data_IF_461800987947
#
_entry.id   IF_461800987947
#
_cell.length_a   1.000
_cell.length_b   1.000
_cell.length_c   1.000
_cell.angle_alpha   90.00
_cell.angle_beta   90.00
_cell.angle_gamma   90.00
#
_symmetry.space_group_name_H-M   'P 1'
#
loop_
_entity.id
_entity.type
_entity.pdbx_description
1 polymer ?
#
# COMPACT_ATOMS: atom_id res chain seq x y z
N UNK A 1 10.00 21.06 -49.31
CA UNK A 1 9.97 21.19 -47.95
C UNK A 1 11.02 20.22 -46.98
N UNK A 2 12.20 19.66 -47.94
CA UNK A 2 13.38 18.72 -46.70
C UNK A 2 14.36 19.60 -47.13
N UNK A 3 15.00 20.26 -47.71
CA UNK A 3 16.08 21.36 -47.25
C UNK A 3 16.32 22.26 -46.16
N UNK A 4 15.67 22.77 -46.17
CA UNK A 4 15.27 23.91 -45.39
C UNK A 4 15.85 23.64 -43.82
N UNK A 5 15.02 22.56 -43.13
CA UNK A 5 15.22 22.09 -42.27
C UNK A 5 16.80 21.39 -41.92
N UNK A 6 17.53 20.76 -42.61
CA UNK A 6 18.81 21.21 -42.69
C UNK A 6 19.80 22.10 -42.28
N UNK A 7 19.58 22.90 -43.15
CA UNK A 7 20.26 24.11 -43.05
C UNK A 7 20.32 24.94 -41.55
N UNK A 8 19.03 24.67 -40.98
CA UNK A 8 18.85 24.92 -39.33
C UNK A 8 19.31 24.88 -38.47
N UNK A 9 19.63 23.42 -38.99
CA UNK A 9 20.23 22.59 -37.99
C UNK A 9 21.74 22.46 -37.77
N UNK A 10 22.27 22.67 -38.90
CA UNK A 10 24.01 22.94 -39.05
C UNK A 10 24.38 24.48 -38.46
N UNK A 11 23.43 25.14 -38.36
CA UNK A 11 23.92 26.43 -38.53
C UNK A 11 23.36 26.67 -36.87
N UNK A 12 22.72 25.82 -36.10
CA UNK A 12 22.57 25.91 -34.52
C UNK A 12 23.72 25.13 -33.95
N UNK A 13 24.45 23.82 -34.50
CA UNK A 13 25.38 22.90 -34.30
C UNK A 13 26.88 23.98 -34.53
N UNK A 14 27.02 25.18 -35.01
CA UNK A 14 28.17 25.29 -35.30
C UNK A 14 27.92 26.80 -34.35
N UNK A 15 26.81 27.40 -33.91
CA UNK A 15 26.66 28.15 -33.17
C UNK A 15 27.34 27.60 -31.53
N UNK A 16 26.70 26.13 -31.38
CA UNK A 16 27.00 26.13 -30.17
C UNK A 16 28.65 25.30 -30.12
N UNK A 17 29.22 25.48 -31.18
CA UNK A 17 30.63 24.55 -30.99
C UNK A 17 31.57 25.65 -31.04
N UNK A 18 30.99 26.86 -31.36
CA UNK A 18 31.73 28.22 -31.45
C UNK A 18 31.56 28.61 -29.76
N UNK A 19 30.69 28.32 -29.26
CA UNK A 19 30.13 28.84 -27.61
C UNK A 19 31.04 28.11 -26.26
N UNK A 20 31.23 26.35 -27.07
CA UNK A 20 32.14 25.46 -26.17
C UNK A 20 33.15 25.86 -26.67
N UNK A 21 34.02 26.41 -27.35
CA UNK A 21 35.17 26.72 -28.22
C UNK A 21 36.00 28.21 -27.10
N UNK A 22 35.06 28.76 -27.26
CA UNK A 22 35.21 30.43 -26.25
C UNK A 22 34.99 30.42 -24.77
N UNK A 23 34.17 28.80 -24.46
CA UNK A 23 34.25 28.63 -22.71
C UNK A 23 35.56 28.15 -22.40
N UNK A 24 35.96 27.22 -23.04
CA UNK A 24 37.83 26.46 -23.30
C UNK A 24 38.72 27.34 -23.49
N UNK A 25 38.69 28.60 -24.45
CA UNK A 25 39.73 29.82 -24.10
C UNK A 25 39.92 30.48 -22.67
N UNK A 26 38.58 30.94 -22.28
CA UNK A 26 38.44 31.65 -21.04
C UNK A 26 38.68 30.77 -20.17
N UNK A 27 39.19 29.56 -19.76
CA UNK A 27 39.84 28.75 -18.74
C UNK A 27 41.30 28.64 -18.59
N UNK A 28 41.70 28.93 -19.66
CA UNK A 28 43.60 28.64 -19.90
C UNK A 28 44.08 29.75 -20.42
N UNK A 29 43.75 30.98 -19.84
CA UNK A 29 45.01 32.43 -19.22
C UNK A 29 45.35 32.38 -17.80
N UNK A 30 46.47 32.38 -17.53
CA UNK A 30 46.55 33.20 -16.25
C UNK A 30 48.24 33.78 -16.72
N UNK A 31 47.58 35.14 -16.40
CA UNK A 31 48.81 36.68 -16.10
C UNK A 31 48.28 37.25 -15.26
N UNK A 32 48.70 37.54 -14.29
CA UNK A 32 50.27 38.03 -14.63
C UNK A 32 51.42 38.25 -13.07
N UNK A 33 52.71 38.51 -13.43
CA UNK A 33 53.57 38.70 -12.51
C UNK A 33 54.29 37.24 -11.64
N UNK A 34 55.07 36.71 -12.65
CA UNK A 34 56.15 36.17 -12.62
C UNK A 34 56.98 36.40 -11.58
N UNK A 35 57.91 35.45 -10.67
CA UNK A 35 59.36 35.29 -10.48
C UNK A 35 59.72 36.39 -8.89
N UNK A 36 58.68 36.42 -7.91
CA UNK A 36 59.22 37.08 -6.82
C UNK A 36 58.89 36.58 -5.23
N UNK A 37 57.68 35.45 -5.97
CA UNK A 37 57.54 34.67 -4.67
C UNK A 37 57.52 33.56 -3.94
N UNK A 38 58.62 32.71 -5.45
CA UNK A 38 58.31 31.12 -5.43
C UNK A 38 59.47 30.39 -4.67
N UNK A 39 60.29 31.59 -4.07
CA UNK A 39 61.47 31.05 -2.88
C UNK A 39 60.83 31.24 -1.40
N UNK A 40 59.90 31.73 -0.90
CA UNK A 40 59.75 31.99 0.29
C UNK A 40 58.71 31.02 0.40
N UNK A 41 57.64 30.30 -0.21
CA UNK A 41 56.52 29.44 -0.20
C UNK A 41 56.84 27.74 -0.22
N UNK A 42 57.91 27.43 -0.70
CA UNK A 42 58.94 25.96 -0.63
C UNK A 42 59.26 25.69 0.70
N UNK A 43 59.83 26.93 1.33
CA UNK A 43 60.44 26.62 2.95
C UNK A 43 58.96 26.08 3.73
N UNK A 44 58.07 27.24 3.79
CA UNK A 44 56.33 27.08 4.56
C UNK A 44 55.82 25.71 3.81
N UNK A 45 55.98 25.29 3.15
CA UNK A 45 54.90 24.16 2.25
C UNK A 45 56.05 22.50 2.93
N UNK A 46 57.48 22.63 3.23
CA UNK A 46 57.71 21.21 3.78
C UNK A 46 57.59 21.21 4.89
N UNK A 47 57.64 22.54 5.96
CA UNK A 47 56.74 22.48 7.29
C UNK A 47 55.67 21.98 7.23
N UNK A 48 55.00 22.61 6.72
CA UNK A 48 53.44 21.95 6.68
C UNK A 48 53.02 20.64 6.01
N UNK A 49 53.76 19.72 5.03
CA UNK A 49 53.17 18.66 4.77
C UNK A 49 53.78 17.28 5.67
N UNK A 50 54.46 17.58 6.63
CA UNK A 50 54.66 17.11 8.03
C UNK A 50 53.18 17.19 8.67
N UNK A 51 52.10 18.19 8.82
CA UNK A 51 51.09 17.92 9.33
C UNK A 51 49.72 17.97 8.42
N UNK A 52 49.69 17.83 7.10
CA UNK A 52 48.33 17.38 5.92
C UNK A 52 48.51 16.11 5.50
N UNK A 53 49.25 15.25 6.06
CA UNK A 53 48.73 13.69 6.36
C UNK A 53 47.09 13.26 6.97
N UNK A 54 46.86 14.25 7.19
CA UNK A 54 45.54 13.98 8.20
C UNK A 54 44.54 15.43 7.74
N UNK A 55 43.90 14.61 6.83
CA UNK A 55 42.80 15.33 6.59
C UNK A 55 42.15 16.28 4.68
N UNK A 56 42.03 15.48 4.00
CA UNK A 56 41.54 15.88 2.78
C UNK A 56 40.73 14.93 2.00
N UNK A 57 40.86 13.62 2.27
CA UNK A 57 39.85 12.51 1.30
C UNK A 57 38.41 12.33 2.08
N UNK A 58 37.57 12.87 3.17
CA UNK A 58 37.22 12.72 3.88
C UNK A 58 35.34 12.79 3.64
N UNK A 59 35.65 13.79 2.92
CA UNK A 59 33.91 14.53 2.76
C UNK A 59 32.96 13.94 2.68
N UNK A 60 33.37 13.28 0.81
CA UNK A 60 32.12 12.80 0.20
C UNK A 60 32.13 11.04 0.27
N UNK A 61 33.14 10.53 0.48
CA UNK A 61 33.16 9.39 1.22
C UNK A 61 32.35 8.67 2.51
N UNK A 62 32.67 10.20 3.45
CA UNK A 62 32.41 9.74 4.84
C UNK A 62 30.51 10.36 4.93
N UNK A 63 30.34 11.12 3.39
CA UNK A 63 29.02 10.99 3.72
C UNK A 63 28.13 10.26 2.79
N UNK A 64 28.87 9.32 2.21
CA UNK A 64 28.46 8.36 1.49
C UNK A 64 28.31 7.26 2.24
N UNK A 65 29.27 7.23 3.34
CA UNK A 65 29.49 5.88 4.43
C UNK A 65 28.24 6.05 5.48
N UNK A 66 27.91 7.72 5.88
CA UNK A 66 27.31 8.42 6.77
C UNK A 66 25.71 8.24 6.45
N UNK A 67 25.45 8.21 5.06
CA UNK A 67 24.26 7.89 4.39
C UNK A 67 24.25 6.40 4.52
N UNK A 68 25.09 5.35 4.16
CA UNK A 68 25.10 4.25 3.81
C UNK A 68 25.22 3.53 5.57
N UNK A 69 25.77 4.55 6.38
CA UNK A 69 25.85 3.82 8.08
C UNK A 69 24.30 4.02 8.66
N UNK A 70 23.77 5.75 8.24
CA UNK A 70 22.01 5.54 8.72
C UNK A 70 21.48 4.65 7.33
N UNK A 71 21.22 4.09 6.27
CA UNK A 71 20.60 3.27 5.60
C UNK A 71 21.06 2.18 6.61
N UNK A 72 21.98 1.73 6.94
CA UNK A 72 22.46 0.73 7.94
C UNK A 72 21.43 0.52 9.26
N UNK A 73 21.58 1.75 9.79
CA UNK A 73 21.12 1.55 11.15
C UNK A 73 19.40 2.17 11.28
N UNK A 74 19.00 1.60 10.13
CA UNK A 74 17.65 1.34 10.20
C UNK A 74 17.39 0.17 10.39
N UNK A 75 17.51 -0.06 11.55
CA UNK A 75 17.02 -1.31 12.56
C UNK A 75 15.47 -0.98 12.56
N UNK A 76 14.58 -1.80 11.44
CA UNK A 76 13.09 -1.44 11.78
C UNK A 76 12.75 -2.30 12.44
N UNK A 77 11.87 -1.36 13.97
CA UNK A 77 11.82 -2.11 14.86
C UNK A 77 10.51 -3.53 14.69
N UNK A 78 11.27 -4.52 15.44
CA UNK A 78 10.39 -5.69 14.86
C UNK A 78 8.83 -5.30 14.77
N UNK A 79 8.12 -4.58 15.70
CA UNK A 79 7.04 -3.73 15.98
C UNK A 79 6.51 -3.41 14.50
N UNK A 80 6.81 -3.23 13.72
CA UNK A 80 6.76 -2.28 12.30
C UNK A 80 6.05 -4.07 11.23
N UNK A 81 6.87 -4.89 11.72
CA UNK A 81 6.68 -6.16 10.98
C UNK A 81 5.75 -6.83 11.49
N UNK A 82 5.71 -6.81 13.00
CA UNK A 82 4.37 -7.77 13.45
C UNK A 82 2.91 -6.75 13.29
N UNK A 83 3.00 -5.31 13.26
CA UNK A 83 2.13 -4.31 12.74
C UNK A 83 1.39 -4.98 11.33
N UNK A 84 2.27 -5.13 10.51
CA UNK A 84 2.16 -5.03 8.81
C UNK A 84 1.32 -6.94 8.53
N UNK A 85 1.93 -7.89 9.71
CA UNK A 85 1.45 -9.33 9.45
C UNK A 85 -0.18 -9.27 10.08
N UNK A 86 0.05 -8.31 11.15
CA UNK A 86 -1.73 -8.16 11.93
C UNK A 86 -2.52 -7.62 10.51
N UNK A 87 -2.43 -6.56 9.87
CA UNK A 87 -2.75 -6.06 8.98
C UNK A 87 -2.77 -6.77 7.77
N UNK A 88 -1.74 -7.54 7.62
CA UNK A 88 -1.87 -8.35 6.38
C UNK A 88 -2.80 -9.58 6.53
N UNK A 89 -3.65 -10.20 7.79
CA UNK A 89 -4.26 -10.60 8.11
C UNK A 89 -6.07 -10.21 7.23
N UNK A 90 -6.22 -9.06 7.48
CA UNK A 90 -7.43 -8.27 6.59
C UNK A 90 -7.30 -8.79 5.01
N UNK A 91 -6.05 -8.74 4.43
CA UNK A 91 -5.76 -9.31 3.24
C UNK A 91 -6.04 -11.00 2.96
N UNK A 92 -5.40 -11.37 3.95
CA UNK A 92 -5.90 -13.05 3.71
C UNK A 92 -7.24 -13.21 3.77
N UNK A 93 -8.17 -12.25 5.00
CA UNK A 93 -9.90 -12.82 4.88
C UNK A 93 -10.36 -12.24 3.39
N UNK A 94 -9.62 -11.38 3.20
CA UNK A 94 -10.15 -10.98 1.67
C UNK A 94 -10.08 -11.86 0.27
N UNK A 95 -9.02 -12.65 0.82
CA UNK A 95 -8.50 -13.36 -0.34
C UNK A 95 -9.25 -14.91 -0.37
N UNK A 96 -9.76 -15.00 1.16
CA UNK A 96 -10.30 -16.19 1.68
C UNK A 96 -11.67 -16.49 1.58
N UNK A 97 -11.87 -15.72 1.70
CA UNK A 97 -13.57 -15.34 0.85
C UNK A 97 -13.86 -15.60 -0.26
N UNK A 98 -12.65 -14.85 -1.16
CA UNK A 98 -12.90 -14.63 -2.46
C UNK A 98 -13.08 -16.22 -3.54
N UNK A 99 -11.70 -16.67 -2.50
CA UNK A 99 -11.43 -18.23 -2.96
C UNK A 99 -12.61 -19.59 -2.60
N UNK A 100 -13.08 -19.08 -1.27
CA UNK A 100 -13.76 -20.47 -0.56
C UNK A 100 -14.82 -20.42 -1.06
N UNK A 101 -15.78 -19.03 -1.62
CA UNK A 101 -16.79 -19.00 -2.52
C UNK A 101 -17.01 -20.03 -3.53
N UNK A 102 -16.29 -20.02 -4.24
CA UNK A 102 -16.05 -21.34 -5.59
C UNK A 102 -16.27 -22.58 -5.41
N UNK A 103 -15.43 -22.79 -4.21
CA UNK A 103 -16.05 -24.71 -3.55
C UNK A 103 -17.04 -24.83 -3.12
N UNK A 104 -17.52 -24.25 -1.70
CA UNK A 104 -18.65 -24.03 -1.40
C UNK A 104 -20.07 -23.66 -2.51
N UNK A 105 -19.88 -22.98 -3.51
CA UNK A 105 -21.09 -23.00 -4.63
C UNK A 105 -21.38 -24.19 -4.93
N UNK A 106 -20.47 -25.02 -5.06
CA UNK A 106 -20.58 -26.45 -5.87
C UNK A 106 -21.62 -27.64 -4.95
N UNK A 107 -21.19 -27.07 -3.61
CA UNK A 107 -21.79 -28.22 -2.63
C UNK A 107 -23.64 -27.40 -2.30
N UNK A 108 -23.20 -25.95 -2.23
CA UNK A 108 -24.73 -25.38 -1.67
C UNK A 108 -25.72 -25.72 -3.03
N UNK A 109 -25.42 -25.45 -4.28
CA UNK A 109 -25.95 -25.76 -5.10
C UNK A 109 -27.03 -27.28 -5.57
N UNK A 110 -26.01 -28.22 -4.96
CA UNK A 110 -26.49 -29.84 -4.80
C UNK A 110 -27.24 -29.44 -3.62
N UNK A 111 -27.33 -28.80 -2.32
CA UNK A 111 -27.95 -29.36 -1.33
C UNK A 111 -29.43 -28.40 -1.68
N UNK A 112 -29.25 -27.15 -1.92
CA UNK A 112 -30.46 -26.20 -1.71
C UNK A 112 -30.85 -25.82 -3.13
N UNK A 113 -30.59 -26.88 -4.17
CA UNK A 113 -31.13 -26.62 -5.22
C UNK A 113 -31.26 -25.35 -6.18
N UNK A 114 -30.35 -24.57 -5.57
CA UNK A 114 -29.90 -23.06 -5.64
C UNK A 114 -29.99 -22.88 -7.61
N UNK A 115 -31.11 -22.30 -7.95
CA UNK A 115 -31.13 -21.49 -9.64
C UNK A 115 -29.88 -20.81 -9.74
N UNK A 116 -29.69 -20.74 -10.95
CA UNK A 116 -28.66 -19.67 -11.78
C UNK A 116 -28.35 -18.33 -11.29
N UNK A 117 -29.96 -17.87 -11.14
CA UNK A 117 -30.20 -16.46 -10.58
C UNK A 117 -29.82 -16.28 -9.22
N UNK A 118 -30.18 -17.16 -8.24
CA UNK A 118 -29.65 -17.37 -6.61
C UNK A 118 -28.18 -17.15 -6.78
N UNK A 119 -27.60 -18.12 -6.97
CA UNK A 119 -26.13 -18.16 -7.25
C UNK A 119 -25.25 -17.15 -8.06
N UNK A 120 -25.63 -16.66 -8.98
CA UNK A 120 -25.41 -14.89 -9.07
C UNK A 120 -25.36 -13.75 -8.37
N UNK A 121 -26.63 -13.75 -7.78
CA UNK A 121 -27.27 -12.97 -6.63
C UNK A 121 -26.75 -13.39 -5.99
N UNK A 122 -25.90 -14.45 -4.73
CA UNK A 122 -25.04 -14.47 -3.49
C UNK A 122 -23.66 -13.59 -3.92
N UNK A 123 -22.66 -14.38 -5.36
CA UNK A 123 -22.03 -13.53 -5.62
C UNK A 123 -21.83 -12.04 -5.97
N UNK A 124 -22.93 -11.36 -6.69
CA UNK A 124 -22.77 -9.88 -7.00
C UNK A 124 -23.50 -9.59 -5.80
N UNK A 125 -24.59 -9.90 -4.74
CA UNK A 125 -24.44 -8.82 -3.49
C UNK A 125 -23.24 -8.67 -2.46
N UNK A 126 -22.91 -10.08 -2.34
CA UNK A 126 -21.25 -9.42 -1.72
C UNK A 126 -20.47 -8.50 -2.09
N UNK A 127 -20.51 -8.37 -3.55
CA UNK A 127 -19.65 -7.08 -4.65
C UNK A 127 -20.04 -5.81 -4.49
N UNK A 128 -21.33 -6.12 -4.31
CA UNK A 128 -22.40 -4.42 -4.56
C UNK A 128 -22.28 -4.20 -2.97
N UNK A 129 -21.96 -5.40 -2.08
CA UNK A 129 -22.23 -4.75 -0.49
C UNK A 129 -20.65 -4.17 -0.31
N UNK A 130 -19.85 -4.80 -0.72
CA UNK A 130 -18.56 -4.71 -0.46
C UNK A 130 -17.95 -3.20 -1.48
N UNK A 131 -18.58 -2.60 -2.42
CA UNK A 131 -18.15 -1.61 -3.27
C UNK A 131 -19.16 -0.24 -2.43
N UNK A 132 -20.34 -0.35 -1.64
CA UNK A 132 -21.44 0.53 -1.10
C UNK A 132 -19.87 0.85 0.18
N UNK A 133 -19.48 -0.24 0.83
CA UNK A 133 -19.18 -0.05 1.90
C UNK A 133 -17.58 0.31 2.28
N UNK A 134 -17.04 -0.21 0.84
CA UNK A 134 -15.81 1.00 0.20
C UNK A 134 -15.48 2.03 0.34
N UNK A 135 -16.63 2.70 -0.46
CA UNK A 135 -17.05 4.19 -0.40
C UNK A 135 -17.10 4.54 0.93
N UNK A 136 -17.74 4.04 1.72
CA UNK A 136 -18.37 4.80 3.00
C UNK A 136 -17.14 4.72 3.81
N UNK A 137 -16.45 3.39 3.70
CA UNK A 137 -15.16 2.94 4.69
C UNK A 137 -13.81 4.58 4.52
N UNK A 138 -13.74 5.21 3.25
CA UNK A 138 -13.52 6.50 3.04
C UNK A 138 -13.49 7.34 3.99
N UNK A 139 -15.25 7.88 4.40
CA UNK A 139 -15.38 8.65 5.13
C UNK A 139 -15.23 8.13 6.57
N UNK A 140 -15.64 6.86 7.07
CA UNK A 140 -14.72 6.79 8.28
C UNK A 140 -13.75 6.19 9.02
N UNK A 141 -12.83 5.91 8.18
CA UNK A 141 -11.44 5.94 8.21
C UNK A 141 -10.91 7.35 8.61
N UNK A 142 -11.69 8.69 8.02
CA UNK A 142 -11.67 10.18 8.53
C UNK A 142 -11.97 10.34 9.92
N UNK A 143 -13.15 9.97 10.01
CA UNK A 143 -13.98 10.06 11.43
C UNK A 143 -13.48 9.25 12.56
N UNK A 144 -13.22 8.20 12.41
CA UNK A 144 -13.31 6.89 13.40
C UNK A 144 -11.52 6.24 13.31
N UNK A 145 -10.80 6.76 12.22
CA UNK A 145 -9.92 5.96 12.95
C UNK A 145 -9.62 4.93 11.53
N UNK A 146 -8.34 4.40 11.72
CA UNK A 146 -8.03 3.30 10.16
C UNK A 146 -8.12 1.80 11.49
N UNK A 147 -7.54 1.94 12.46
CA UNK A 147 -8.00 0.81 14.09
C UNK A 147 -9.10 0.64 13.76
N UNK A 148 -10.26 1.31 14.24
CA UNK A 148 -11.76 0.96 14.49
C UNK A 148 -12.40 0.60 13.29
N UNK A 149 -11.76 1.11 12.16
CA UNK A 149 -12.46 0.54 10.68
C UNK A 149 -12.11 -0.54 10.83
N UNK A 150 -10.73 -1.09 11.07
CA UNK A 150 -10.14 -3.06 10.76
C UNK A 150 -10.89 -3.80 11.68
N UNK A 151 -10.76 -3.38 12.92
CA UNK A 151 -12.06 -3.91 14.20
C UNK A 151 -13.63 -4.21 13.63
N UNK A 152 -14.38 -2.97 13.32
CA UNK A 152 -15.26 -3.00 12.59
C UNK A 152 -15.63 -3.83 11.62
N UNK A 153 -14.72 -4.35 10.90
CA UNK A 153 -14.27 -4.99 9.21
C UNK A 153 -14.24 -6.41 10.02
N UNK A 154 -13.54 -6.80 10.83
CA UNK A 154 -13.17 -7.72 11.82
C UNK A 154 -14.27 -8.29 12.25
N UNK A 155 -14.80 -7.53 13.36
CA UNK A 155 -16.35 -8.26 13.47
C UNK A 155 -17.66 -8.29 12.86
N UNK A 156 -17.56 -7.66 11.60
CA UNK A 156 -18.75 -7.90 10.25
C UNK A 156 -17.99 -8.86 9.75
N UNK A 157 -17.16 -9.56 9.39
CA UNK A 157 -16.30 -10.39 9.18
C UNK A 157 -16.80 -11.68 10.05
N UNK A 158 -16.23 -11.99 11.06
CA UNK A 158 -16.65 -12.77 12.55
C UNK A 158 -18.21 -12.70 12.52
N UNK A 159 -19.09 -11.80 12.51
CA UNK A 159 -20.58 -11.90 12.52
C UNK A 159 -21.27 -12.56 11.31
N UNK A 160 -20.34 -12.24 10.01
CA UNK A 160 -21.33 -12.39 9.03
C UNK A 160 -20.90 -14.61 8.70
N UNK A 161 -19.60 -14.59 9.12
CA UNK A 161 -18.89 -15.90 9.07
C UNK A 161 -19.82 -16.79 9.57
N UNK A 162 -20.29 -16.77 10.73
CA UNK A 162 -20.99 -17.16 12.25
C UNK A 162 -22.91 -17.19 11.37
N UNK A 163 -22.79 -16.38 11.15
CA UNK A 163 -24.41 -16.45 10.02
C UNK A 163 -24.16 -17.30 9.33
N UNK A 164 -23.18 -17.15 8.17
CA UNK A 164 -23.09 -18.17 7.27
C UNK A 164 -22.76 -20.10 7.64
N UNK A 165 -22.05 -19.60 8.61
CA UNK A 165 -21.66 -21.31 9.09
C UNK A 165 -23.05 -21.75 9.78
N UNK A 166 -24.41 -21.11 10.45
CA UNK A 166 -25.86 -21.25 11.30
C UNK A 166 -27.10 -21.13 10.01
N UNK A 167 -26.48 -20.60 8.71
CA UNK A 167 -27.60 -20.76 7.77
C UNK A 167 -28.46 -22.24 7.19
N UNK A 168 -29.71 -21.99 7.26
CA UNK A 168 -30.03 -22.84 7.01
C UNK A 168 -31.19 -23.04 5.99
N UNK A 169 -31.15 -21.98 5.47
CA UNK A 169 -32.10 -21.44 4.44
C UNK A 169 -31.43 -19.93 3.55
N UNK A 170 -31.66 -20.21 2.06
CA UNK A 170 -31.01 -18.93 1.09
C UNK A 170 -31.14 -17.78 1.61
N UNK A 171 -31.77 -17.72 2.07
CA UNK A 171 -32.16 -15.99 2.10
C UNK A 171 -30.97 -15.68 3.66
N UNK A 172 -30.81 -16.59 4.43
CA UNK A 172 -29.81 -16.35 5.34
C UNK A 172 -28.57 -16.46 5.02
N UNK A 173 -28.14 -16.94 4.17
CA UNK A 173 -27.10 -17.27 3.25
C UNK A 173 -26.82 -15.72 2.79
N UNK A 174 -27.88 -15.30 2.32
CA UNK A 174 -27.65 -14.02 1.35
C UNK A 174 -27.47 -13.05 2.14
N UNK A 175 -28.08 -13.03 3.47
CA UNK A 175 -27.95 -12.00 4.71
C UNK A 175 -26.41 -12.43 4.79
N UNK A 176 -25.57 -12.90 5.05
CA UNK A 176 -24.32 -13.69 6.10
C UNK A 176 -23.87 -13.15 4.93
N UNK A 177 -23.36 -13.40 3.35
CA UNK A 177 -22.67 -12.86 1.94
C UNK A 177 -22.98 -11.14 2.14
N UNK A 178 -24.08 -10.89 2.50
CA UNK A 178 -24.04 -8.86 2.67
C UNK A 178 -23.47 -8.74 3.68
N UNK A 179 -23.55 -9.39 4.69
CA UNK A 179 -22.57 -8.63 6.23
C UNK A 179 -21.20 -9.26 6.04
N UNK A 180 -20.92 -10.21 5.40
CA UNK A 180 -19.26 -10.11 5.36
C UNK A 180 -18.67 -9.44 3.88
N UNK A 181 -19.50 -9.19 3.04
CA UNK A 181 -19.40 -7.89 1.94
C UNK A 181 -18.97 -6.49 2.55
N UNK A 182 -19.92 -6.20 3.15
CA UNK A 182 -19.49 -5.07 4.24
C UNK A 182 -18.41 -5.21 5.17
N UNK A 183 -17.88 -5.89 5.03
CA UNK A 183 -16.82 -6.02 5.71
C UNK A 183 -15.70 -6.13 4.95
N UNK A 184 -15.81 -6.62 3.96
CA UNK A 184 -14.67 -6.86 2.97
C UNK A 184 -14.39 -5.57 2.64
N UNK A 185 -15.05 -4.75 1.88
CA UNK A 185 -15.14 -3.52 1.39
C UNK A 185 -14.22 -2.54 2.28
N UNK A 186 -14.88 -2.31 3.79
CA UNK A 186 -13.85 -1.67 4.53
C UNK A 186 -12.62 -2.04 4.39
N UNK A 187 -12.32 -3.15 4.90
CA UNK A 187 -11.24 -3.91 5.23
C UNK A 187 -10.16 -3.22 3.77
N UNK A 188 -10.94 -4.08 2.47
CA UNK A 188 -10.00 -3.52 1.23
C UNK A 188 -9.57 -2.81 0.86
N UNK A 189 -10.50 -1.18 1.15
CA UNK A 189 -9.60 0.20 1.43
C UNK A 189 -8.90 0.26 2.63
N UNK A 190 -9.20 0.48 4.01
CA UNK A 190 -8.47 0.55 5.17
C UNK A 190 -6.75 -0.35 5.30
N UNK A 191 -6.56 -1.51 5.65
CA UNK A 191 -5.82 -2.54 5.31
C UNK A 191 -4.79 -2.21 4.58
N UNK A 192 -4.45 -1.66 3.12
CA UNK A 192 -3.47 -1.24 2.72
C UNK A 192 -2.98 0.49 2.72
N UNK A 193 -4.01 1.65 2.89
CA UNK A 193 -3.68 2.24 3.33
C UNK A 193 -3.15 2.35 5.07
N UNK A 194 -3.15 1.59 6.26
CA UNK A 194 -3.01 1.62 7.09
C UNK A 194 -1.59 0.96 7.30
N UNK A 195 -1.68 0.06 6.66
CA UNK A 195 0.09 -0.42 6.09
C UNK A 195 0.54 0.77 5.72
N UNK A 196 0.25 1.41 4.37
CA UNK A 196 1.32 2.84 4.00
C UNK A 196 1.67 3.89 5.27
N UNK A 197 0.45 4.23 6.13
CA UNK A 197 0.66 4.83 6.83
C UNK A 197 1.93 4.47 8.07
N UNK A 198 1.56 2.89 8.38
CA UNK A 198 2.12 2.32 9.13
C UNK A 198 4.06 2.45 8.94
N UNK A 199 4.35 2.19 7.70
CA UNK A 199 5.38 1.72 7.01
C UNK A 199 5.85 2.85 6.80
N UNK A 200 7.92 2.81 7.05
CA UNK A 200 8.60 3.44 6.83
C UNK A 200 8.54 3.67 5.38
N UNK A 201 9.42 4.90 4.58
CA UNK A 201 8.91 5.13 3.51
C UNK A 201 9.84 3.95 2.56
N UNK A 202 11.08 3.67 2.82
CA UNK A 202 12.01 2.71 2.53
C UNK A 202 11.28 0.97 2.17
N UNK A 203 10.53 0.97 3.25
CA UNK A 203 10.33 -0.47 3.20
C UNK A 203 7.97 -0.42 2.51
N UNK A 204 7.79 0.68 2.48
CA UNK A 204 6.32 0.55 2.05
C UNK A 204 6.09 -0.10 1.14
N UNK A 205 6.78 -0.22 0.02
CA UNK A 205 6.12 -1.43 -1.11
C UNK A 205 6.31 -2.52 -0.58
N UNK A 206 7.62 -2.86 0.09
CA UNK A 206 7.54 -4.53 0.88
C UNK A 206 6.82 -4.70 1.44
N UNK A 207 6.41 -3.90 2.62
CA UNK A 207 4.84 -4.41 3.50
C UNK A 207 3.75 -4.35 2.77
N UNK A 208 3.57 -3.15 1.83
CA UNK A 208 2.53 -3.48 0.91
C UNK A 208 2.29 -5.00 -0.22
N UNK A 209 3.65 -5.33 -0.96
CA UNK A 209 3.66 -6.80 -1.27
C UNK A 209 2.92 -7.94 -0.23
N UNK A 210 3.76 -7.65 0.46
CA UNK A 210 3.20 -8.19 1.94
C UNK A 210 1.90 -8.90 1.79
N UNK A 211 1.07 -7.52 2.33
CA UNK A 211 -0.22 -7.75 2.53
C UNK A 211 -0.74 -8.51 0.74
N UNK A 212 -0.38 -8.34 -0.54
CA UNK A 212 -0.66 -8.87 -1.47
C UNK A 212 -0.20 -10.40 -1.70
N UNK A 213 0.26 -10.37 -0.44
CA UNK A 213 0.75 -12.15 -0.31
C UNK A 213 -0.01 -12.74 0.08
N UNK A 214 -0.63 -12.35 1.47
CA UNK A 214 -1.46 -12.55 2.43
C UNK A 214 -2.71 -12.54 1.74
N UNK A 215 -3.32 -11.94 0.87
CA UNK A 215 -4.19 -11.99 -0.48
C UNK A 215 -4.34 -13.55 -1.07
N UNK A 216 -3.24 -13.18 -1.98
CA UNK A 216 -2.96 -14.50 -2.99
C UNK A 216 -3.24 -16.14 -1.83
N UNK A 217 -2.14 -16.07 -0.68
CA UNK A 217 -2.25 -16.99 0.61
C UNK A 217 -3.19 -17.37 0.74
N UNK A 218 -4.56 -16.26 1.13
CA UNK A 218 -6.07 -16.79 1.53
C UNK A 218 -6.76 -17.40 0.26
N UNK A 219 -6.34 -17.17 -0.83
CA UNK A 219 -7.26 -18.17 -1.92
C UNK A 219 -6.54 -19.27 -1.94
N UNK A 220 -5.32 -19.60 -2.15
CA UNK A 220 -4.32 -20.67 -1.95
C UNK A 220 -4.80 -21.67 -0.85
N UNK A 221 -5.22 -21.20 0.79
CA UNK A 221 -5.68 -21.96 2.09
C UNK A 221 -7.18 -22.35 1.98
N UNK A 222 -8.47 -21.21 0.95
CA UNK A 222 -9.71 -21.52 0.67
C UNK A 222 -9.54 -22.16 -0.12
N UNK A 223 -8.44 -22.63 -1.23
CA UNK A 223 -8.71 -24.04 -2.11
C UNK A 223 -9.06 -25.19 -0.97
N UNK A 224 -7.77 -25.00 -0.67
CA UNK A 224 -6.92 -26.51 0.26
C UNK A 224 -8.29 -26.64 1.27
N UNK A 225 -9.31 -25.71 1.65
CA UNK A 225 -10.08 -26.28 2.80
C UNK A 225 -11.39 -26.82 1.67
N UNK A 226 -11.59 -25.88 0.92
CA UNK A 226 -12.83 -26.63 -0.03
C UNK A 226 -12.04 -27.90 -0.86
N UNK A 227 -10.60 -28.09 -0.71
CA UNK A 227 -10.67 -29.64 -1.36
C UNK A 227 -10.86 -30.12 -0.26
N UNK A 228 -10.67 -30.50 1.11
CA UNK A 228 -10.41 -30.59 2.49
C UNK A 228 -12.08 -31.24 2.71
N UNK A 229 -12.96 -30.39 2.53
CA UNK A 229 -14.13 -30.45 3.03
C UNK A 229 -15.42 -30.87 1.85
N UNK A 230 -14.82 -31.15 0.69
CA UNK A 230 -15.32 -31.16 -0.42
C UNK A 230 -16.07 -32.75 -0.23
N UNK A 231 -15.20 -33.25 0.23
CA UNK A 231 -15.59 -34.55 0.42
C UNK A 231 -16.92 -34.83 1.38
N UNK A 232 -17.08 -34.07 2.05
CA UNK A 232 -18.51 -34.10 3.05
C UNK A 232 -19.70 -32.95 2.53
N UNK A 233 -20.48 -34.27 1.56
CA UNK A 233 -21.63 -33.87 1.10
C UNK A 233 -22.54 -33.20 1.55
N UNK A 234 -22.99 -33.69 2.74
CA UNK A 234 -23.49 -32.86 4.04
C UNK A 234 -23.87 -31.42 4.77
N UNK A 235 -22.62 -31.28 5.20
CA UNK A 235 -22.14 -29.96 5.90
C UNK A 235 -20.88 -29.32 5.39
N UNK A 236 -20.03 -29.74 4.37
CA UNK A 236 -18.70 -29.09 4.31
C UNK A 236 -18.43 -27.73 4.13
N UNK A 237 -19.69 -26.76 3.10
CA UNK A 237 -19.70 -25.76 3.22
C UNK A 237 -19.99 -24.89 4.03
N UNK A 238 -20.64 -25.11 4.87
CA UNK A 238 -20.89 -24.85 6.15
C UNK A 238 -19.63 -24.58 7.05
N UNK A 239 -18.69 -25.16 7.00
CA UNK A 239 -17.13 -25.48 7.84
C UNK A 239 -16.76 -24.42 6.60
N UNK A 240 -16.21 -24.51 5.24
CA UNK A 240 -15.40 -23.53 4.67
C UNK A 240 -15.79 -22.21 4.75
N UNK A 241 -17.44 -22.01 4.70
CA UNK A 241 -17.47 -20.45 5.53
C UNK A 241 -17.07 -20.22 6.62
N UNK A 242 -17.37 -20.88 7.43
CA UNK A 242 -17.07 -20.53 8.70
C UNK A 242 -15.82 -20.23 9.36
N UNK A 243 -14.93 -21.45 8.91
CA UNK A 243 -13.92 -21.34 9.29
C UNK A 243 -13.35 -19.66 8.84
N UNK A 244 -13.88 -19.00 8.19
CA UNK A 244 -12.71 -17.76 8.07
C UNK A 244 -13.05 -16.73 9.24
N UNK A 245 -14.37 -17.28 10.41
CA UNK A 245 -14.50 -16.52 11.26
C UNK A 245 -12.95 -16.58 11.96
N UNK A 246 -12.38 -17.76 12.30
CA UNK A 246 -10.84 -17.91 12.81
C UNK A 246 -9.61 -16.99 13.09
N UNK A 247 -9.29 -16.92 11.82
CA UNK A 247 -8.38 -15.49 11.44
C UNK A 247 -9.35 -13.99 11.31
N UNK A 248 -10.86 -13.75 11.24
CA UNK A 248 -11.32 -12.55 11.74
C UNK A 248 -11.26 -12.69 13.33
N UNK A 249 -11.02 -13.59 13.90
CA UNK A 249 -11.01 -13.22 15.51
C UNK A 249 -9.85 -12.99 16.06
N UNK A 250 -8.84 -14.02 15.53
CA UNK A 250 -7.49 -13.13 15.44
C UNK A 250 -7.38 -11.80 15.10
N UNK A 251 -7.52 -11.60 13.98
CA UNK A 251 -7.61 -9.70 13.64
C UNK A 251 -8.09 -9.15 14.62
N UNK A 252 -9.25 -9.28 14.85
CA UNK A 252 -9.93 -8.52 16.11
C UNK A 252 -9.03 -8.48 16.99
N UNK A 253 -9.08 -9.24 17.51
CA UNK A 253 -8.07 -9.59 19.56
C UNK A 253 -6.84 -9.26 18.90
N UNK A 254 -5.70 -8.99 17.63
CA UNK A 254 -4.94 -8.43 17.29
C UNK A 254 -4.49 -6.74 17.43
N UNK A 255 -5.72 -6.81 16.61
CA UNK A 255 -6.13 -4.90 16.49
C UNK A 255 -6.52 -4.02 17.81
N UNK A 256 -7.38 -4.54 18.48
CA UNK A 256 -7.09 -4.22 20.24
C UNK A 256 -5.88 -4.00 21.25
N UNK A 257 -4.77 -5.09 20.85
CA UNK A 257 -3.16 -4.24 21.09
C UNK A 257 -2.40 -3.11 20.03
N UNK A 258 -3.07 -2.94 18.91
CA UNK A 258 -1.95 -2.00 18.12
C UNK A 258 -2.81 -0.64 17.96
N UNK A 259 -1.23 -0.07 17.84
CA UNK A 259 -1.93 1.37 17.78
C UNK A 259 -2.71 1.88 16.66
N UNK A 260 -3.05 3.02 17.02
CA UNK A 260 -3.89 3.64 15.20
C UNK A 260 -2.92 4.67 14.35
N UNK A 261 -3.20 4.72 13.42
CA UNK A 261 -2.52 5.56 12.54
C UNK A 261 -1.89 6.55 12.94
N UNK A 262 -0.40 6.91 12.67
CA UNK A 262 0.28 8.26 13.05
C UNK A 262 -0.42 9.48 12.57
N UNK A 263 -0.58 9.54 11.63
CA UNK A 263 -1.24 10.21 10.51
C UNK A 263 -2.95 10.25 11.38
N UNK A 264 -3.28 9.58 11.36
CA UNK A 264 -4.97 10.00 11.83
C UNK A 264 -4.60 10.73 13.43
N UNK A 265 -3.80 10.44 14.63
CA UNK A 265 -3.11 11.11 15.50
C UNK A 265 -2.86 12.36 15.16
N UNK A 266 -1.91 12.58 14.68
CA UNK A 266 -1.42 14.51 14.14
C UNK A 266 -2.56 14.54 13.40
N UNK A 267 -3.87 14.35 12.75
CA UNK A 267 -5.21 14.92 12.30
C UNK A 267 -6.22 15.31 13.32
N UNK A 268 -6.14 14.59 14.39
CA UNK A 268 -6.91 14.65 15.08
C UNK A 268 -6.06 15.57 16.49
N UNK A 269 -5.17 16.90 16.21
CA UNK A 269 -4.52 17.22 17.06
C UNK A 269 -3.68 16.35 18.36
N UNK A 270 -3.70 14.88 18.38
CA UNK A 270 -2.78 14.13 19.29
C UNK A 270 -1.36 13.89 19.10
N UNK A 271 -0.70 15.42 19.57
CA UNK A 271 0.60 15.31 18.99
C UNK A 271 1.51 14.19 19.89
N UNK A 272 1.00 14.51 21.54
CA UNK A 272 2.26 13.41 22.11
C UNK A 272 1.63 11.63 21.93
N UNK A 273 0.75 11.26 21.57
CA UNK A 273 0.43 9.91 20.97
C UNK A 273 1.15 9.34 19.95
N UNK A 274 0.86 10.57 18.76
CA UNK A 274 1.16 10.51 17.31
C UNK A 274 2.82 10.72 17.49
N UNK A 275 3.61 10.86 18.29
CA UNK A 275 5.24 10.98 18.39
C UNK A 275 5.48 9.77 19.77
N UNK A 276 5.20 9.57 20.57
CA UNK A 276 5.30 7.91 20.65
C UNK A 276 5.51 6.62 19.84
N UNK A 277 4.03 6.91 19.00
CA UNK A 277 4.16 6.04 18.11
C UNK A 277 5.20 6.15 17.30
N UNK A 278 5.01 6.60 16.74
CA UNK A 278 6.26 7.13 15.47
C UNK A 278 7.69 6.75 15.84
N UNK A 279 8.12 7.00 17.38
CA UNK A 279 9.35 6.20 17.80
C UNK A 279 9.39 5.04 18.17
N UNK A 280 8.06 4.35 18.13
CA UNK A 280 7.99 3.09 18.49
C UNK A 280 8.15 2.13 17.19
N UNK A 281 7.67 3.04 16.45
CA UNK A 281 8.14 2.93 14.92
C UNK A 281 9.18 2.84 13.70
N UNK A 282 9.76 4.71 14.58
CA UNK A 282 10.77 4.52 13.37
C UNK A 282 12.02 4.24 14.40
N UNK A 283 12.37 4.04 15.41
CA UNK A 283 13.22 3.90 16.24
C UNK A 283 13.84 5.64 17.08
N UNK A 284 15.58 5.61 17.10
CA UNK A 284 16.25 6.48 17.51
C UNK A 284 15.90 7.89 16.22
N UNK A 285 15.38 7.84 15.38
CA UNK A 285 15.19 8.50 13.60
C UNK A 285 14.85 9.77 14.07
N UNK A 286 14.85 10.63 13.63
CA UNK A 286 14.33 12.60 13.33
C UNK A 286 13.07 12.55 13.72
N UNK A 287 12.40 11.91 14.74
CA UNK A 287 10.77 11.92 14.45
C UNK A 287 10.24 13.13 14.79
N UNK A 288 11.06 14.32 14.90
CA UNK A 288 10.23 15.41 14.93
C UNK A 288 10.12 16.17 13.57
N UNK A 289 11.28 16.14 12.56
CA UNK A 289 11.28 16.19 11.31
C UNK A 289 9.90 15.75 10.32
N UNK A 290 9.99 14.16 10.92
CA UNK A 290 8.53 13.60 10.22
C UNK A 290 7.24 14.04 10.61
N UNK A 291 7.37 14.14 11.89
CA UNK A 291 6.35 14.65 12.41
C UNK A 291 5.69 15.86 11.55
N UNK A 292 6.54 17.46 11.87
CA UNK A 292 6.40 18.78 11.48
C UNK A 292 6.01 18.35 9.95
N UNK A 293 6.51 17.38 8.96
CA UNK A 293 6.68 17.26 7.64
C UNK A 293 5.17 16.28 7.19
N UNK A 294 4.44 15.68 8.22
CA UNK A 294 3.27 15.50 8.34
C UNK A 294 2.19 16.12 8.57
N UNK A 295 2.50 16.68 9.67
CA UNK A 295 1.37 17.70 9.94
C UNK A 295 1.54 19.08 8.73
N UNK A 296 2.45 19.42 8.04
CA UNK A 296 2.69 20.24 7.19
C UNK A 296 1.64 19.70 5.68
N UNK A 297 1.70 18.45 5.77
CA UNK A 297 1.26 17.68 4.61
C UNK A 297 -0.56 17.83 4.73
N UNK A 298 -0.60 17.13 5.90
CA UNK A 298 -2.57 17.37 6.63
C UNK A 298 -2.57 19.02 6.51
N UNK A 299 -2.48 20.31 6.82
CA UNK A 299 -2.35 21.62 6.71
C UNK A 299 -2.56 21.89 5.29
N UNK A 300 -1.74 21.57 4.80
CA UNK A 300 -1.97 21.47 3.18
C UNK A 300 -2.95 21.11 2.92
N UNK A 301 -3.33 19.71 2.98
CA UNK A 301 -4.76 19.37 2.55
C UNK A 301 -5.90 20.08 2.88
N UNK A 302 -5.64 20.51 4.05
CA UNK A 302 -6.73 21.36 4.95
C UNK A 302 -7.19 22.17 4.12
N UNK A 303 -6.14 22.98 3.91
CA UNK A 303 -6.28 24.58 3.58
C UNK A 303 -6.69 24.19 1.88
N UNK A 304 -6.41 23.44 1.38
CA UNK A 304 -6.86 22.62 -0.35
C UNK A 304 -8.59 22.42 0.39
N UNK A 305 -8.90 21.74 1.37
CA UNK A 305 -10.18 21.13 1.65
C UNK A 305 -11.54 21.98 1.46
N UNK A 306 -10.88 23.32 2.30
CA UNK A 306 -11.74 24.58 2.31
C UNK A 306 -12.56 24.98 1.50
N UNK A 307 -12.62 24.53 0.34
CA UNK A 307 -13.31 24.45 -0.97
C UNK A 307 -14.24 23.90 -0.71
N UNK A 308 -15.40 24.44 -1.09
CA UNK A 308 -17.10 23.52 -0.43
C UNK A 308 -17.48 22.48 -1.45
N UNK A 309 -17.33 21.34 -0.69
CA UNK A 309 -18.14 20.62 -1.62
C UNK A 309 -17.69 18.99 -1.23
N UNK A 310 -18.90 17.95 -2.00
CA UNK A 310 -18.65 16.51 -1.55
C UNK A 310 -17.24 16.39 -1.87
N UNK A 311 -16.54 15.13 -1.19
CA UNK A 311 -15.56 14.65 -1.47
C UNK A 311 -14.64 14.60 -2.75
N UNK A 312 -15.47 13.57 -3.59
CA UNK A 312 -16.07 12.79 -4.44
C UNK A 312 -16.21 13.65 -5.67
N UNK A 313 -17.01 14.86 -5.35
CA UNK A 313 -17.09 16.16 -6.45
C UNK A 313 -15.91 16.74 -6.58
N UNK A 314 -14.82 16.77 -6.10
CA UNK A 314 -14.18 17.86 -5.77
C UNK A 314 -12.82 16.69 -6.61
N UNK A 315 -12.60 15.63 -6.22
CA UNK A 315 -11.83 14.66 -6.73
C UNK A 315 -12.05 14.72 -8.34
N UNK A 316 -13.48 15.29 -8.71
CA UNK A 316 -13.94 14.88 -10.07
C UNK A 316 -13.00 16.59 -10.52
N UNK A 317 -13.37 17.13 -9.84
CA UNK A 317 -12.90 19.02 -10.62
C UNK A 317 -11.72 19.55 -10.36
N UNK A 318 -10.82 18.20 -9.53
CA UNK A 318 -9.55 19.14 -9.64
C UNK A 318 -8.37 18.34 -10.34
N UNK A 319 -7.66 19.06 -11.66
CA UNK A 319 -7.34 18.55 -12.93
C UNK A 319 -6.01 17.25 -12.37
N UNK A 320 -5.35 17.54 -11.20
CA UNK A 320 -4.17 16.64 -11.04
C UNK A 320 -4.95 15.34 -10.25
N UNK A 321 -5.73 15.48 -9.32
CA UNK A 321 -6.32 14.74 -8.61
C UNK A 321 -7.19 13.55 -9.71
N UNK A 322 -8.05 14.25 -10.23
CA UNK A 322 -8.86 13.42 -11.70
C UNK A 322 -7.97 12.77 -12.60
N UNK A 323 -6.57 13.27 -12.80
CA UNK A 323 -5.88 12.17 -13.68
C UNK A 323 -5.63 10.75 -12.92
N UNK A 324 -5.35 10.91 -11.48
CA UNK A 324 -4.75 10.09 -10.79
C UNK A 324 -6.00 9.26 -10.54
N UNK A 325 -7.12 9.53 -10.48
CA UNK A 325 -8.47 9.10 -10.00
C UNK A 325 -9.18 8.12 -11.65
N UNK A 326 -8.95 8.67 -12.54
CA UNK A 326 -9.17 7.83 -14.13
C UNK A 326 -7.68 6.87 -14.42
N UNK A 327 -6.16 7.41 -13.95
CA UNK A 327 -5.33 5.85 -14.23
C UNK A 327 -5.86 5.32 -12.93
N UNK A 328 -6.15 5.40 -11.73
CA UNK A 328 -6.51 4.08 -10.88
C UNK A 328 -7.97 3.40 -10.96
N UNK A 329 -8.41 4.28 -11.20
CA UNK A 329 -10.04 3.44 -11.65
C UNK A 329 -9.75 2.39 -12.88
N UNK A 330 -8.79 2.79 -14.23
CA UNK A 330 -8.71 2.71 -15.17
C UNK A 330 -8.04 0.92 -14.91
N UNK A 331 -6.49 1.29 -14.22
CA UNK A 331 -5.66 -0.01 -13.40
C UNK A 331 -6.60 -0.93 -13.24
N UNK A 332 -7.51 -0.59 -12.20
CA UNK A 332 -8.84 -1.52 -11.46
C UNK A 332 -9.32 -2.35 -12.38
N UNK A 333 -9.76 -1.40 -13.15
CA UNK A 333 -10.75 -2.00 -14.64
C UNK A 333 -10.32 -2.74 -15.88
N UNK A 334 -8.78 -2.50 -16.12
CA UNK A 334 -7.95 -2.94 -16.48
C UNK A 334 -7.64 -4.97 -15.33
N UNK A 335 -7.70 -4.41 -14.38
CA UNK A 335 -7.09 -5.87 -13.23
C UNK A 335 -8.67 -6.75 -13.40
N UNK A 336 -10.12 -5.78 -13.51
CA UNK A 336 -10.93 -7.21 -13.18
C UNK A 336 -11.33 -7.83 -14.89
N UNK A 337 -11.36 -6.49 -15.82
CA UNK A 337 -11.37 -6.99 -17.50
C UNK A 337 -10.22 -8.28 -17.25
N UNK A 338 -9.26 -8.86 -17.00
CA UNK A 338 -7.98 -9.62 -16.97
C UNK A 338 -8.76 -10.83 -16.81
N UNK A 339 -10.18 -10.87 -16.36
CA UNK A 339 -10.81 -12.22 -15.76
C UNK A 339 -10.36 -12.87 -14.85
N UNK A 340 -9.14 -12.93 -13.73
CA UNK A 340 -8.50 -13.50 -12.65
C UNK A 340 -9.26 -13.75 -11.65
N UNK A 341 -10.86 -13.23 -11.62
CA UNK A 341 -11.67 -13.95 -10.77
C UNK A 341 -12.56 -14.64 -11.65
N UNK A 342 -12.69 -14.87 -13.11
CA UNK A 342 -13.61 -15.71 -13.48
C UNK A 342 -12.82 -16.94 -13.84
N UNK A 343 -11.34 -17.02 -13.98
CA UNK A 343 -10.55 -18.17 -13.82
C UNK A 343 -10.30 -18.94 -12.84
N UNK A 344 -10.53 -17.97 -11.79
CA UNK A 344 -10.28 -18.76 -10.61
C UNK A 344 -11.39 -19.36 -10.00
N UNK A 345 -12.90 -19.06 -10.09
CA UNK A 345 -14.12 -19.45 -9.94
C UNK A 345 -14.03 -21.00 -10.81
N UNK A 346 -13.87 -20.77 -12.09
CA UNK A 346 -13.65 -21.69 -13.25
C UNK A 346 -12.82 -22.98 -12.84
N UNK A 347 -11.59 -22.71 -12.72
CA UNK A 347 -10.19 -23.50 -12.39
C UNK A 347 -10.61 -24.63 -11.00
N UNK A 348 -11.13 -23.80 -9.83
CA UNK A 348 -11.69 -24.64 -8.66
C UNK A 348 -12.91 -25.76 -9.20
N UNK A 349 -14.26 -24.94 -9.69
CA UNK A 349 -14.94 -25.43 -9.99
C UNK A 349 -14.10 -27.24 -11.07
N UNK A 350 -13.98 -26.22 -12.13
CA UNK A 350 -12.76 -27.52 -12.84
C UNK A 350 -12.23 -28.85 -12.05
N UNK A 351 -11.44 -28.50 -11.22
CA UNK A 351 -10.61 -28.99 -10.39
C UNK A 351 -11.39 -29.73 -9.55
N UNK A 352 -12.45 -29.19 -8.71
CA UNK A 352 -12.89 -30.27 -7.61
C UNK A 352 -14.18 -31.46 -8.28
N UNK A 353 -14.79 -31.14 -9.82
CA UNK A 353 -15.45 -31.51 -10.69
C UNK A 353 -14.76 -32.85 -11.06
N UNK A 354 -13.18 -32.86 -11.21
CA UNK A 354 -12.85 -34.23 -11.82
C UNK A 354 -12.04 -34.87 -10.61
N UNK A 355 -12.90 -34.56 -9.62
CA UNK A 355 -12.36 -35.74 -8.30
C UNK A 355 -13.56 -35.53 -6.99
N UNK A 356 -14.84 -35.68 -7.94
CA UNK A 356 -15.89 -36.22 -7.84
C UNK A 356 -16.56 -36.55 -8.59
#
# INVERSE_FOLDING_TARGET
>A
MSRKASENVEYTLRSLSSLMGERRRKQQEPDAASAAGECSLLAAAESSTSLQSAGAGGGVGDLERAARRQFQQDETPAFVYVVAVFSALGGFLFGYDTGVVSGAMLLLKRQLSLDALWQELLVSSTVGAAAVSALAGGALNGVFGRRAAILLASALFTAGSAVLAAASNKETLLAGRLVVGLGIGIASMTVPVYIAEVSPPNLRGRLVTINTLFITGGQFFASVVDGAFSYLRKDGWRYMLGLAAIPAVIQFFGFLFLPESPRWLIQKGQTQKARRILSQMRGNQTIDEEYDSIKNNIEEEEKEVGSAGPVICRMLSYPPTRRALIVGCGLQMFQQLSGINTIMYVFLSGFLLKRL
#
